data_IF_110700784194
#
_entry.id   IF_110700784194
#
_cell.length_a   1.000
_cell.length_b   1.000
_cell.length_c   1.000
_cell.angle_alpha   90.00
_cell.angle_beta   90.00
_cell.angle_gamma   90.00
#
_symmetry.space_group_name_H-M   'P 1'
#
loop_
_entity.id
_entity.type
_entity.pdbx_description
1 polymer ?
#
# COMPACT_ATOMS: atom_id res chain seq x y z
N UNK A 1 17.23 16.21 -23.43
CA UNK A 1 15.85 16.60 -22.02
C UNK A 1 15.01 15.98 -22.39
N UNK A 2 14.47 15.14 -23.76
CA UNK A 2 12.93 14.46 -23.72
C UNK A 2 12.45 13.24 -22.49
N UNK A 3 13.62 12.70 -22.08
CA UNK A 3 13.77 11.83 -21.34
C UNK A 3 12.10 11.74 -20.16
N UNK A 4 12.55 12.88 -19.34
CA UNK A 4 12.24 13.94 -18.22
C UNK A 4 10.45 13.47 -18.64
N UNK A 5 9.99 14.33 -19.86
CA UNK A 5 8.66 14.86 -19.84
C UNK A 5 8.51 12.82 -20.29
N UNK A 6 9.13 11.90 -20.61
CA UNK A 6 8.52 10.73 -20.49
C UNK A 6 8.70 9.63 -19.68
N UNK A 7 9.49 10.21 -18.87
CA UNK A 7 9.34 9.02 -17.79
C UNK A 7 8.43 8.95 -16.33
N UNK A 8 7.92 7.93 -16.17
CA UNK A 8 6.19 7.77 -15.79
C UNK A 8 5.32 8.78 -16.04
N UNK A 9 5.01 8.99 -17.12
CA UNK A 9 4.42 10.20 -17.86
C UNK A 9 2.59 10.17 -17.67
N UNK A 10 2.31 8.80 -17.31
CA UNK A 10 1.30 8.04 -16.73
C UNK A 10 0.37 8.59 -15.62
N UNK A 11 -0.69 9.38 -15.02
CA UNK A 11 -0.91 9.95 -13.72
C UNK A 11 -1.41 8.23 -13.28
N UNK A 12 -0.90 8.67 -11.79
CA UNK A 12 -1.40 7.94 -11.03
C UNK A 12 -1.94 7.67 -9.92
N UNK A 13 -3.08 8.72 -10.45
CA UNK A 13 -3.85 9.50 -9.01
C UNK A 13 -5.23 8.49 -8.66
N UNK A 14 -5.18 7.31 -8.91
CA UNK A 14 -6.34 6.12 -8.70
C UNK A 14 -6.05 4.67 -9.22
N UNK A 15 -6.55 3.51 -8.52
CA UNK A 15 -6.74 2.06 -9.16
C UNK A 15 -5.23 1.81 -7.89
N UNK A 16 -5.23 0.35 -8.15
CA UNK A 16 -4.59 -0.81 -7.80
C UNK A 16 -2.82 0.17 -8.40
N UNK A 17 -2.14 0.73 -9.14
CA UNK A 17 -1.27 1.42 -9.11
C UNK A 17 -0.70 2.54 -8.55
N UNK A 18 -1.91 3.36 -8.09
CA UNK A 18 -1.54 4.29 -7.05
C UNK A 18 -1.24 4.25 -5.89
N UNK A 19 -1.53 3.01 -4.79
CA UNK A 19 -1.08 2.59 -3.97
C UNK A 19 0.01 1.55 -3.82
N UNK A 20 0.83 1.85 -2.52
CA UNK A 20 1.34 1.01 -2.29
C UNK A 20 1.38 0.88 -1.03
N UNK A 21 2.20 -0.99 -0.56
CA UNK A 21 2.45 -1.22 1.03
C UNK A 21 3.07 -0.11 2.00
N UNK A 22 2.98 1.01 2.70
CA UNK A 22 4.10 1.39 3.73
C UNK A 22 4.67 0.46 4.28
N UNK A 23 4.95 -0.64 4.18
CA UNK A 23 5.95 -1.61 4.47
C UNK A 23 6.95 -2.24 3.53
N UNK A 24 6.12 -2.66 2.99
CA UNK A 24 6.58 -3.80 1.36
C UNK A 24 6.56 -2.78 -0.15
N UNK A 25 5.92 -1.85 -0.45
CA UNK A 25 5.83 -1.24 -1.28
C UNK A 25 4.77 -2.38 -2.27
N UNK A 26 4.82 -3.54 -2.00
CA UNK A 26 3.72 -4.29 -2.66
C UNK A 26 2.19 -3.54 -3.02
N UNK A 27 1.89 -3.71 -4.13
CA UNK A 27 0.45 -2.98 -4.50
C UNK A 27 -0.48 -4.38 -4.52
N UNK A 28 -0.32 -5.39 -3.94
CA UNK A 28 -1.88 -6.51 -3.90
C UNK A 28 -2.23 -6.30 -2.64
N UNK A 29 -3.42 -6.99 -2.61
CA UNK A 29 -4.21 -7.27 -1.15
C UNK A 29 -3.68 -6.33 -0.13
N UNK A 30 -4.25 -4.64 -0.51
CA UNK A 30 -3.82 -3.85 0.12
C UNK A 30 -4.93 -3.36 0.92
N UNK A 31 -4.70 -2.90 2.65
CA UNK A 31 -5.86 -3.29 3.64
C UNK A 31 -5.74 -1.74 3.49
N UNK A 32 -6.69 -0.96 2.82
CA UNK A 32 -6.94 0.63 3.28
C UNK A 32 -7.68 1.06 3.78
N UNK A 33 -8.42 0.74 4.88
CA UNK A 33 -9.32 0.63 5.75
C UNK A 33 -8.16 1.29 6.84
N UNK A 34 -9.39 2.49 7.59
CA UNK A 34 -9.22 2.83 8.63
C UNK A 34 -7.07 3.69 8.50
N UNK A 35 -7.03 4.29 7.16
CA UNK A 35 -5.87 4.53 6.96
C UNK A 35 -4.36 3.85 6.70
N UNK A 36 -4.56 2.68 6.79
CA UNK A 36 -3.73 1.42 7.13
C UNK A 36 -2.47 1.42 6.04
N UNK A 37 -2.98 1.48 4.76
CA UNK A 37 -2.28 1.44 4.08
C UNK A 37 -1.58 0.43 3.70
N UNK A 38 -1.63 -0.66 4.29
CA UNK A 38 -0.78 -2.10 4.79
C UNK A 38 -1.44 -3.41 3.72
N UNK A 39 -0.24 -4.20 3.09
CA UNK A 39 -0.46 -5.27 2.51
C UNK A 39 -0.91 -6.21 3.42
N UNK A 40 -1.79 -6.99 3.10
CA UNK A 40 -2.45 -8.41 4.15
C UNK A 40 -1.43 -8.90 5.09
N UNK A 41 -0.23 -9.52 4.63
CA UNK A 41 0.86 -10.32 4.94
C UNK A 41 1.34 -9.19 5.71
N UNK A 42 1.70 -7.85 5.84
CA UNK A 42 2.04 -6.81 6.90
C UNK A 42 1.77 -6.78 7.78
N UNK A 43 -0.02 -6.78 7.54
CA UNK A 43 -0.61 -6.49 8.22
C UNK A 43 -0.86 -7.71 9.94
N UNK A 44 -0.77 -8.71 8.91
CA UNK A 44 -0.67 -10.14 10.15
C UNK A 44 0.56 -10.02 10.75
N UNK A 45 1.74 -9.51 10.63
CA UNK A 45 2.74 -9.37 10.98
C UNK A 45 2.48 -7.92 12.28
N UNK A 46 2.29 -7.03 12.10
CA UNK A 46 2.29 -5.79 12.99
C UNK A 46 0.64 -5.82 13.48
N UNK A 47 -0.50 -6.93 13.10
CA UNK A 47 -1.46 -6.20 13.85
C UNK A 47 -1.44 -6.49 15.38
N UNK A 48 -0.58 -7.09 15.87
CA UNK A 48 -0.33 -7.09 17.51
C UNK A 48 0.30 -5.50 17.98
N UNK A 49 0.73 -5.08 17.15
CA UNK A 49 1.50 -4.06 17.80
C UNK A 49 0.90 -2.58 17.02
N UNK A 50 0.17 -2.71 16.29
CA UNK A 50 -0.70 -1.38 15.82
C UNK A 50 -2.02 -1.79 17.11
N UNK A 51 -2.28 -3.10 17.88
CA UNK A 51 -3.40 -3.12 18.86
C UNK A 51 -4.21 -3.74 18.34
N UNK A 52 -4.28 -4.13 17.38
CA UNK A 52 -5.30 -5.67 16.86
C UNK A 52 -5.10 -6.35 17.56
N UNK A 53 -6.48 -6.89 18.45
CA UNK A 53 -5.95 -8.02 19.17
C UNK A 53 -7.29 -9.49 18.57
N UNK A 54 -6.90 -10.85 18.22
CA UNK A 54 -8.28 -11.62 17.73
C UNK A 54 -9.04 -12.01 18.86
N UNK A 55 -10.41 -11.40 18.65
CA UNK A 55 -11.29 -12.10 19.43
C UNK A 55 -11.95 -13.25 18.60
N UNK A 56 -12.08 -14.05 19.72
CA UNK A 56 -12.40 -15.65 19.13
C UNK A 56 -13.94 -15.65 17.93
#
# INVERSE_FOLDING_TARGET
>A
MGHQQLYRSHPRKFGQGSHSCCVCLNRHGLIRKYGLNMCRHCFRQYAKDIGFTKLN
#
